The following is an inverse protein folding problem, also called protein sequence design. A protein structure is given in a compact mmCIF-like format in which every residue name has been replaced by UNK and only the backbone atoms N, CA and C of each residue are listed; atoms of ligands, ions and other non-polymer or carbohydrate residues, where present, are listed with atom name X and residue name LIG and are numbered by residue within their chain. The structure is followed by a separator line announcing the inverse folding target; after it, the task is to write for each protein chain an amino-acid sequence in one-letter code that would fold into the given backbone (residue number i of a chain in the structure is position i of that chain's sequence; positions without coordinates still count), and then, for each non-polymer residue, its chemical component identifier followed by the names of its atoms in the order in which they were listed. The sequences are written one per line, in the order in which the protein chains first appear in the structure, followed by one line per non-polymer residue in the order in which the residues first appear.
data_IF_393498918733
#
_entry.id   IF_393498918733
#
_cell.length_a   1.000
_cell.length_b   1.000
_cell.length_c   1.000
_cell.angle_alpha   90.00
_cell.angle_beta   90.00
_cell.angle_gamma   90.00
#
_symmetry.space_group_name_H-M   'P 1'
#
loop_
_entity.id
_entity.type
_entity.pdbx_description
1 polymer ?
#
# COMPACT_ATOMS: atom_id res chain seq x y z
N UNK A 1 -2.16 -10.75 -5.08
CA UNK A 1 -1.74 -12.05 -3.82
C UNK A 1 -2.74 -13.21 -5.26
N UNK A 2 -3.74 -13.04 -5.69
CA UNK A 2 -4.69 -13.66 -6.07
C UNK A 2 -3.69 -14.45 -7.23
N UNK A 3 -2.85 -13.94 -7.95
CA UNK A 3 -2.32 -14.12 -9.18
C UNK A 3 -0.87 -15.21 -8.18
N UNK A 4 -0.60 -14.87 -7.44
CA UNK A 4 0.21 -15.86 -6.13
C UNK A 4 -0.25 -17.59 -6.46
N UNK A 5 -1.19 -16.78 -5.32
CA UNK A 5 -2.44 -17.82 -4.74
C UNK A 5 -2.53 -19.29 -6.03
N UNK A 6 -3.06 -18.57 -6.84
CA UNK A 6 -3.04 -19.32 -8.07
C UNK A 6 -1.72 -20.35 -8.93
N UNK A 7 -0.82 -19.52 -9.06
CA UNK A 7 0.85 -20.03 -8.77
C UNK A 7 0.43 -21.29 -8.19
N UNK A 8 0.61 -20.98 -6.76
CA UNK A 8 0.59 -21.87 -5.36
C UNK A 8 -0.20 -23.14 -5.91
N UNK A 9 -1.60 -22.97 -6.39
CA UNK A 9 -2.28 -24.46 -6.62
C UNK A 9 -1.95 -24.77 -7.55
N UNK A 10 -1.04 -24.77 -8.58
CA UNK A 10 -0.52 -25.51 -9.57
C UNK A 10 0.49 -26.12 -8.77
N UNK A 11 0.76 -26.40 -8.00
CA UNK A 11 2.12 -27.12 -7.07
C UNK A 11 1.38 -28.15 -6.69
N UNK A 12 2.17 -29.47 -7.09
CA UNK A 12 1.43 -30.73 -6.46
C UNK A 12 1.66 -30.62 -5.19
N UNK A 13 2.62 -29.78 -4.00
CA UNK A 13 3.49 -30.14 -3.15
C UNK A 13 2.22 -29.84 -1.68
N UNK A 14 1.22 -29.06 -2.17
CA UNK A 14 0.26 -28.14 -1.52
C UNK A 14 -1.04 -28.51 -1.58
N UNK A 15 -1.91 -28.30 -0.46
CA UNK A 15 -3.42 -29.42 -0.55
C UNK A 15 -3.98 -27.64 -0.91
N UNK A 16 -4.96 -27.85 -2.02
CA UNK A 16 -5.73 -26.99 -2.92
C UNK A 16 -7.02 -26.33 -1.72
N UNK A 17 -7.40 -27.52 -1.07
CA UNK A 17 -8.60 -27.13 -0.46
C UNK A 17 -8.79 -25.91 0.18
N UNK A 18 -8.30 -25.84 1.42
CA UNK A 18 -7.84 -24.78 1.79
C UNK A 18 -7.36 -22.97 1.35
N UNK A 19 -6.88 -23.34 0.38
CA UNK A 19 -6.50 -22.68 -0.44
C UNK A 19 -7.21 -21.03 -0.84
N UNK A 20 -8.08 -20.33 -0.14
CA UNK A 20 -8.85 -19.31 -0.49
C UNK A 20 -7.65 -18.20 -0.15
N UNK A 21 -8.37 -16.92 -1.16
CA UNK A 21 -8.02 -15.50 -0.56
C UNK A 21 -8.39 -15.13 0.56
N UNK A 22 -9.78 -15.34 0.58
CA UNK A 22 -10.31 -14.98 2.33
C UNK A 22 -9.45 -16.11 3.18
N UNK A 23 -8.95 -17.19 3.20
CA UNK A 23 -8.29 -17.57 4.11
C UNK A 23 -6.82 -17.28 3.79
N UNK A 24 -6.14 -16.72 2.83
CA UNK A 24 -5.01 -15.65 2.59
C UNK A 24 -4.91 -14.51 2.77
N UNK A 25 -6.08 -13.72 4.14
CA UNK A 25 -5.63 -12.63 4.64
C UNK A 25 -5.72 -13.21 6.11
N UNK A 26 -5.85 -14.61 6.80
CA UNK A 26 -5.77 -14.74 8.15
C UNK A 26 -4.49 -15.00 8.82
N UNK A 27 -3.97 -14.70 9.90
CA UNK A 27 -2.38 -14.71 10.17
C UNK A 27 -2.19 -16.22 10.21
N UNK A 28 -3.60 -17.15 10.72
CA UNK A 28 -2.63 -18.89 10.30
C UNK A 28 -2.34 -19.63 9.43
N UNK A 29 -2.88 -18.39 7.92
CA UNK A 29 -2.23 -18.91 6.83
C UNK A 29 -0.98 -19.38 6.71
N UNK A 30 -0.44 -18.72 7.05
CA UNK A 30 0.77 -18.69 6.93
C UNK A 30 1.46 -20.00 7.44
N UNK A 31 0.88 -20.24 8.75
CA UNK A 31 1.05 -21.52 9.52
C UNK A 31 0.71 -22.53 9.06
N UNK A 32 -0.36 -22.76 8.36
CA UNK A 32 -0.80 -23.85 7.86
C UNK A 32 -0.01 -23.84 6.34
N UNK A 33 0.39 -23.16 5.19
CA UNK A 33 1.37 -23.38 4.82
C UNK A 33 2.74 -23.50 5.02
N UNK A 34 3.55 -23.16 5.71
CA UNK A 34 4.67 -23.66 6.42
C UNK A 34 4.63 -24.94 7.33
N UNK A 35 3.02 -26.03 7.81
CA UNK A 35 3.22 -27.22 8.14
C UNK A 35 3.38 -27.62 6.89
N UNK A 36 2.22 -27.53 5.48
CA UNK A 36 2.15 -28.22 4.55
C UNK A 36 3.51 -28.00 4.01
N UNK A 37 4.48 -27.33 3.86
CA UNK A 37 5.78 -27.07 2.87
C UNK A 37 6.65 -28.02 3.43
N UNK A 38 6.66 -27.39 5.18
CA UNK A 38 7.94 -28.33 5.97
C UNK A 38 8.64 -29.40 5.73
N UNK A 39 7.32 -30.71 5.65
CA UNK A 39 7.62 -32.32 4.55
C UNK A 39 8.46 -32.06 3.86
N UNK A 40 8.20 -31.30 2.73
CA UNK A 40 8.53 -30.97 1.18
C UNK A 40 9.89 -30.13 1.03
N UNK A 41 9.83 -29.14 2.08
CA UNK A 41 10.84 -28.08 1.75
C UNK A 41 12.19 -28.09 0.51
N UNK A 42 12.71 -29.56 1.04
CA UNK A 42 14.29 -29.66 0.31
C UNK A 42 13.66 -30.42 -1.37
N UNK A 43 12.45 -30.45 -1.18
CA UNK A 43 12.00 -31.35 -3.06
C UNK A 43 11.80 -30.21 -2.97
N UNK A 44 11.00 -29.26 -2.75
CA UNK A 44 10.24 -27.87 -3.18
C UNK A 44 11.14 -27.18 -4.46
N UNK A 45 10.99 -26.72 -5.41
CA UNK A 45 11.61 -25.99 -6.69
C UNK A 45 11.69 -24.48 -5.92
N UNK A 46 12.59 -23.53 -6.44
CA UNK A 46 12.91 -22.48 -6.05
C UNK A 46 11.86 -21.68 -5.95
N UNK A 47 11.44 -21.89 -7.09
CA UNK A 47 10.13 -20.64 -7.69
C UNK A 47 9.16 -21.04 -6.65
N UNK A 48 8.48 -21.95 -6.32
CA UNK A 48 7.58 -22.30 -5.23
C UNK A 48 7.98 -21.77 -3.91
N UNK A 49 9.42 -22.20 -3.63
CA UNK A 49 10.06 -21.09 -2.26
C UNK A 49 9.44 -19.83 -2.56
N UNK A 50 9.83 -18.88 -3.26
CA UNK A 50 9.92 -17.42 -4.05
C UNK A 50 8.44 -17.20 -3.65
N UNK A 51 7.43 -17.98 -4.17
CA UNK A 51 5.86 -17.56 -4.41
C UNK A 51 5.20 -17.33 -2.86
N UNK A 52 5.73 -18.46 -2.33
CA UNK A 52 5.40 -18.21 -0.85
C UNK A 52 6.17 -17.30 0.03
N UNK A 53 7.60 -16.81 -0.07
CA UNK A 53 8.19 -15.07 0.47
C UNK A 53 7.04 -14.35 -0.15
N UNK A 54 6.98 -14.31 -1.82
CA UNK A 54 6.01 -13.15 -1.76
C UNK A 54 4.89 -13.16 -1.53
N UNK A 55 4.10 -14.36 -1.19
CA UNK A 55 2.88 -13.75 -0.41
C UNK A 55 3.22 -13.53 1.17
N UNK A 56 4.07 -13.99 1.63
CA UNK A 56 4.10 -13.90 3.38
C UNK A 56 4.72 -11.81 2.93
N UNK A 57 5.29 -11.45 2.42
CA UNK A 57 5.71 -9.96 1.81
C UNK A 57 4.01 -9.50 1.55
N UNK A 58 3.47 -9.82 0.61
CA UNK A 58 2.49 -9.23 0.39
C UNK A 58 1.30 -8.99 1.58
N UNK A 59 1.09 -10.05 2.19
CA UNK A 59 0.13 -10.20 3.16
C UNK A 59 0.89 -9.39 4.46
N UNK A 60 2.14 -9.15 4.83
CA UNK A 60 3.01 -7.82 5.49
C UNK A 60 2.53 -6.78 4.77
N UNK A 61 2.58 -6.26 3.89
CA UNK A 61 2.21 -4.64 3.29
C UNK A 61 0.81 -4.70 3.59
N UNK A 62 -0.07 -5.47 2.87
CA UNK A 62 -1.34 -4.88 3.27
C UNK A 62 -1.51 -5.07 5.09
N UNK A 63 -1.19 -5.77 6.02
CA UNK A 63 -1.01 -5.73 7.28
C UNK A 63 -0.67 -4.38 7.49
N UNK A 64 0.65 -3.71 6.99
CA UNK A 64 1.18 -2.53 7.06
C UNK A 64 0.40 -1.01 6.61
N UNK A 65 -0.30 -1.26 5.64
CA UNK A 65 -0.93 -0.13 4.99
C UNK A 65 -2.06 -0.09 6.31
N UNK A 66 -2.81 -0.60 7.01
CA UNK A 66 -3.78 -0.64 8.52
C UNK A 66 -3.23 -0.05 9.30
N UNK A 67 -1.63 0.14 9.63
CA UNK A 67 -1.10 0.28 10.85
C UNK A 67 -0.51 1.58 10.69
N UNK A 68 0.23 1.78 9.21
CA UNK A 68 1.31 3.31 9.18
C UNK A 68 0.65 4.43 8.34
N UNK A 69 1.05 5.55 8.93
CA UNK A 69 0.69 6.33 8.17
C UNK A 69 1.06 6.28 6.53
N UNK A 70 0.53 7.41 5.84
CA UNK A 70 0.19 7.35 4.37
C UNK A 70 2.48 7.72 4.23
N UNK A 71 2.85 8.58 4.68
CA UNK A 71 4.23 8.59 4.95
C UNK A 71 5.29 7.45 4.91
N UNK A 72 4.78 7.00 6.20
CA UNK A 72 5.74 5.52 6.88
C UNK A 72 5.40 4.34 5.72
N UNK A 73 3.90 4.28 5.37
CA UNK A 73 3.82 3.16 4.15
C UNK A 73 4.46 3.38 2.95
N UNK A 74 4.47 4.53 2.33
CA UNK A 74 5.58 4.63 1.21
C UNK A 74 6.63 4.28 1.45
N UNK A 75 7.70 4.76 2.41
CA UNK A 75 9.01 4.29 3.21
C UNK A 75 9.12 2.76 3.18
N UNK A 76 8.01 2.44 3.54
CA UNK A 76 8.47 0.98 4.17
C UNK A 76 7.91 0.38 2.41
N UNK A 77 7.16 0.27 1.70
CA UNK A 77 6.67 -0.12 0.17
C UNK A 77 8.05 0.70 -0.29
N UNK A 78 8.97 1.14 -0.23
CA UNK A 78 10.37 1.44 -0.88
C UNK A 78 11.32 0.32 -0.45
N UNK A 79 11.69 0.44 0.77
CA UNK A 79 12.65 -0.45 1.40
C UNK A 79 12.19 -2.31 1.25
N UNK A 80 10.98 -2.39 1.02
CA UNK A 80 10.68 -4.01 0.72
C UNK A 80 11.10 -3.98 -0.68
N UNK A 81 10.76 -3.18 -1.54
CA UNK A 81 11.36 -3.11 -3.36
C UNK A 81 12.24 -3.53 -3.23
N UNK A 82 13.33 -2.45 -2.28
CA UNK A 82 14.83 -2.55 -2.98
C UNK A 82 15.59 -3.92 -2.01
N UNK A 83 14.60 -4.47 -0.71
CA UNK A 83 15.37 -5.95 0.09
C UNK A 83 14.81 -6.68 -1.18
N UNK A 84 14.00 -6.82 -1.97
CA UNK A 84 13.18 -8.14 -3.05
C UNK A 84 14.26 -8.30 -3.45
N UNK A 85 14.43 -9.71 -4.14
CA UNK A 85 15.52 -10.18 -5.53
C UNK A 85 14.70 -9.70 -6.38
N UNK A 86 15.63 -10.15 -7.85
CA UNK A 86 15.24 -10.14 -8.97
C UNK A 86 14.38 -11.24 -9.55
N UNK A 87 14.00 -12.18 -8.53
CA UNK A 87 13.00 -13.51 -8.54
C UNK A 87 11.52 -13.12 -8.65
N UNK A 88 11.07 -11.62 -7.77
CA UNK A 88 10.43 -11.64 -7.29
C UNK A 88 9.32 -11.27 -8.24
N UNK A 89 8.19 -12.19 -8.63
CA UNK A 89 7.19 -12.12 -9.56
C UNK A 89 6.14 -11.43 -9.60
N UNK A 90 5.86 -10.71 -8.22
CA UNK A 90 4.86 -9.80 -7.79
C UNK A 90 5.22 -8.69 -8.02
N UNK A 91 6.56 -8.10 -8.24
CA UNK A 91 6.70 -6.66 -8.14
C UNK A 91 6.78 -6.28 -9.71
N UNK A 92 6.59 -6.96 -10.51
CA UNK A 92 6.13 -6.69 -12.11
C UNK A 92 5.02 -6.48 -12.39
N UNK A 93 4.17 -7.00 -11.55
CA UNK A 93 2.70 -7.02 -12.12
C UNK A 93 1.93 -5.41 -12.19
N UNK A 94 1.05 -5.19 -13.00
CA UNK A 94 0.23 -3.71 -13.09
C UNK A 94 -0.46 -3.52 -11.86
N UNK A 95 -0.75 -4.65 -11.15
CA UNK A 95 -1.61 -4.25 -9.52
C UNK A 95 -0.07 -3.46 -8.79
N UNK A 96 0.86 -4.09 -9.14
CA UNK A 96 1.98 -3.53 -7.80
C UNK A 96 2.33 -2.21 -8.48
N UNK A 97 2.45 -2.00 -9.52
CA UNK A 97 2.48 -0.54 -10.17
C UNK A 97 1.52 0.36 -9.75
N UNK A 98 0.43 -0.15 -9.90
CA UNK A 98 -0.96 0.80 -9.11
C UNK A 98 -0.66 0.93 -8.59
N UNK A 99 -0.16 0.04 -7.17
CA UNK A 99 -0.07 0.11 -5.66
C UNK A 99 0.92 0.87 -5.31
N UNK A 100 1.79 1.28 -5.99
CA UNK A 100 2.95 2.36 -5.74
C UNK A 100 2.56 3.68 -5.88
N UNK A 101 2.16 3.81 -7.03
CA UNK A 101 1.37 4.98 -7.82
C UNK A 101 0.43 5.71 -6.65
N UNK A 102 -0.78 4.56 -6.30
CA UNK A 102 -1.26 5.23 -5.11
C UNK A 102 -0.99 5.27 -3.97
N UNK A 103 0.05 4.61 -3.54
CA UNK A 103 0.88 4.93 -1.98
C UNK A 103 1.72 6.45 -2.43
N UNK A 104 2.04 6.51 -3.94
CA UNK A 104 2.88 8.02 -4.20
C UNK A 104 1.65 9.72 -4.30
N UNK A 105 0.53 8.91 -4.29
CA UNK A 105 -0.51 10.20 -4.60
C UNK A 105 -1.36 10.29 -3.19
N UNK A 106 -1.25 9.38 -2.20
CA UNK A 106 -1.04 9.67 -0.95
C UNK A 106 -0.34 10.45 0.27
N UNK A 107 0.66 10.80 -0.64
CA UNK A 107 2.07 11.87 -0.17
C UNK A 107 2.46 13.17 -1.09
N UNK A 108 1.79 12.72 -2.37
CA UNK A 108 2.66 13.60 -3.37
C UNK A 108 1.12 13.99 -4.20
N UNK A 109 1.42 15.26 -4.50
CA UNK A 109 0.53 16.09 -5.58
C UNK A 109 1.10 16.86 -6.66
N UNK A 110 1.18 16.10 -7.74
CA UNK A 110 1.53 16.80 -9.01
C UNK A 110 1.02 18.48 -9.34
N UNK A 111 1.67 19.62 -8.95
CA UNK A 111 0.65 20.86 -9.04
C UNK A 111 1.02 21.23 -10.59
N UNK A 112 0.45 21.66 -11.52
CA UNK A 112 0.60 22.26 -12.67
C UNK A 112 0.10 23.39 -12.91
N UNK A 113 1.96 24.02 -12.69
CA UNK A 113 1.76 26.02 -12.43
C UNK A 113 1.80 26.54 -13.94
N UNK A 114 0.83 26.98 -14.52
CA UNK A 114 1.00 28.02 -15.70
C UNK A 114 1.99 29.55 -15.05
N UNK A 115 3.00 29.39 -15.79
CA UNK A 115 3.41 30.82 -15.32
C UNK A 115 3.01 31.94 -16.20
N UNK A 116 2.88 32.77 -15.52
CA UNK A 116 1.71 33.57 -15.82
C UNK A 116 3.67 34.76 -16.29
N UNK A 117 4.16 34.88 -17.35
CA UNK A 117 4.87 35.55 -17.65
C UNK A 117 3.83 37.28 -17.94
N UNK A 118 4.73 38.06 -17.27
CA UNK A 118 4.38 39.90 -17.52
C UNK A 118 4.43 39.98 -18.77
N UNK A 119 3.36 40.09 -19.27
CA UNK A 119 3.69 40.33 -20.65
C UNK A 119 4.60 41.14 -20.96
N UNK A 120 5.41 41.13 -21.88
CA UNK A 120 6.52 42.18 -22.22
C UNK A 120 5.44 43.17 -22.99
N UNK A 121 6.24 44.60 -22.41
CA UNK A 121 5.52 45.90 -22.87
C UNK A 121 6.41 46.04 -24.36
N UNK A 122 5.92 45.91 -25.13
CA UNK A 122 6.80 46.15 -26.31
C UNK A 122 7.10 44.93 -27.43
N UNK A 123 6.35 45.39 -28.47
CA UNK A 123 6.95 44.18 -30.01
C UNK A 123 5.41 42.83 -29.74
N UNK A 124 5.09 43.17 -31.03
CA UNK A 124 4.47 42.41 -32.13
C UNK A 124 3.88 40.86 -32.11
N UNK A 125 2.99 40.70 -32.75
CA UNK A 125 2.49 39.45 -32.63
C UNK A 125 3.02 38.55 -33.14
N UNK A 126 3.56 37.58 -32.39
CA UNK A 126 3.99 36.24 -32.91
C UNK A 126 2.98 35.78 -31.75
N UNK A 127 2.61 34.22 -33.24
CA UNK A 127 1.74 33.41 -32.52
C UNK A 127 2.59 33.08 -31.07
N UNK A 128 1.36 33.06 -29.73
CA UNK A 128 2.46 32.34 -28.53
C UNK A 128 3.03 30.99 -28.76
N UNK A 129 3.82 30.82 -28.24
CA UNK A 129 4.36 29.28 -28.24
C UNK A 129 3.98 28.96 -26.76
N UNK A 130 2.72 27.79 -26.08
CA UNK A 130 2.75 27.38 -25.49
C UNK A 130 2.81 27.70 -24.34
N UNK A 131 2.84 28.65 -23.36
CA UNK A 131 3.47 28.96 -22.01
C UNK A 131 4.41 27.64 -21.33
N UNK A 132 5.12 28.08 -20.82
CA UNK A 132 6.54 26.71 -20.18
C UNK A 132 5.34 26.73 -18.75
N UNK A 133 5.07 25.22 -18.83
CA UNK A 133 4.53 24.63 -17.78
C UNK A 133 5.28 23.96 -16.78
N UNK A 134 5.55 24.90 -15.89
CA UNK A 134 6.43 24.64 -14.52
C UNK A 134 5.67 23.14 -13.70
N UNK A 135 6.54 21.71 -13.39
CA UNK A 135 5.39 20.94 -12.63
C UNK A 135 6.05 21.17 -11.12
N UNK A 136 5.48 21.56 -9.87
CA UNK A 136 5.67 21.41 -8.36
C UNK A 136 5.32 20.35 -8.22
N UNK A 137 6.11 19.88 -7.27
CA UNK A 137 5.47 18.67 -6.51
C UNK A 137 5.29 19.22 -4.92
N UNK A 138 4.10 19.22 -4.38
CA UNK A 138 3.75 19.32 -3.42
C UNK A 138 3.79 18.39 -2.51
N UNK A 139 4.01 18.09 -1.24
CA UNK A 139 3.57 17.08 -0.62
C UNK A 139 2.55 17.42 0.11
N UNK A 140 1.29 16.44 0.11
CA UNK A 140 0.33 16.31 1.25
C UNK A 140 0.19 15.20 1.86
N UNK A 141 -0.05 15.53 3.43
CA UNK A 141 -0.17 14.43 3.91
C UNK A 141 -1.58 13.82 4.53
N UNK A 142 -1.62 12.88 3.68
CA UNK A 142 -3.29 12.43 3.69
C UNK A 142 -3.14 12.17 5.76
N UNK A 143 -4.42 12.31 6.13
CA UNK A 143 -4.65 11.83 7.81
C UNK A 143 -5.45 10.09 7.50
N UNK A 144 -4.48 9.47 8.67
CA UNK A 144 -5.24 8.28 8.61
C UNK A 144 -6.91 8.64 8.93
N UNK A 145 -7.15 7.40 8.27
CA UNK A 145 -9.19 7.87 8.23
C UNK A 145 -9.87 7.40 9.71
N UNK A 146 -8.46 5.81 10.62
CA UNK A 146 -9.22 5.74 11.76
C UNK A 146 -9.31 7.17 12.70
N UNK A 147 -8.25 7.90 12.54
CA UNK A 147 -8.26 8.97 13.76
C UNK A 147 -9.52 9.87 13.47
N UNK A 148 -10.66 10.12 13.12
CA UNK A 148 -11.21 10.95 12.85
C UNK A 148 -12.21 10.26 13.34
N UNK A 149 -12.45 8.67 13.72
CA UNK A 149 -13.35 7.96 14.65
C UNK A 149 -12.86 8.06 15.61
N UNK A 150 -11.71 8.10 16.38
CA UNK A 150 -11.13 7.81 17.72
C UNK A 150 -11.03 9.41 18.09
N UNK A 151 -11.72 10.52 17.40
CA UNK A 151 -11.92 11.94 17.85
C UNK A 151 -13.01 11.85 18.29
N UNK A 152 -13.93 11.21 17.30
CA UNK A 152 -15.40 11.32 17.84
C UNK A 152 -15.86 10.35 18.79
N UNK A 153 -14.95 9.58 19.02
CA UNK A 153 -15.41 8.47 20.57
C UNK A 153 -14.97 9.01 21.60
N UNK A 154 -13.98 9.82 21.60
CA UNK A 154 -13.27 10.17 22.54
C UNK A 154 -14.28 11.36 23.22
N UNK A 155 -14.66 12.66 22.62
CA UNK A 155 -15.57 13.27 22.66
C UNK A 155 -16.95 12.84 23.16
N UNK A 156 -17.53 11.75 22.62
CA UNK A 156 -18.68 10.70 23.41
C UNK A 156 -17.99 10.46 24.97
N UNK A 157 -16.69 9.88 25.01
CA UNK A 157 -16.36 9.70 26.15
C UNK A 157 -16.44 10.45 27.23
N UNK A 158 -16.08 11.79 26.54
CA UNK A 158 -15.71 13.12 28.19
C UNK A 158 -17.11 13.53 27.96
N UNK A 159 -17.83 13.65 26.76
CA UNK A 159 -19.74 13.77 27.25
C UNK A 159 -19.95 13.49 28.51
N UNK A 160 -20.04 11.82 28.38
CA UNK A 160 -20.75 10.71 28.85
C UNK A 160 -20.00 11.00 30.74
N UNK A 161 -18.49 10.80 30.46
CA UNK A 161 -17.96 11.61 31.74
C UNK A 161 -18.43 12.72 32.64
N UNK A 162 -18.55 14.06 31.27
CA UNK A 162 -19.43 14.96 32.22
C UNK A 162 -20.64 14.87 33.09
N UNK A 163 -21.66 14.61 31.96
CA UNK A 163 -23.17 13.69 32.65
C UNK A 163 -23.19 13.18 33.90
N UNK A 164 -22.31 12.15 33.70
CA UNK A 164 -21.88 11.39 34.74
C UNK A 164 -21.78 11.78 36.34
N UNK A 165 -20.75 12.85 35.62
CA UNK A 165 -19.88 13.83 36.55
C UNK A 165 -21.15 14.88 37.86
N UNK A 166 -22.00 15.29 36.84
CA UNK A 166 -23.08 16.47 36.73
C UNK A 166 -23.99 15.40 37.81
N UNK A 167 -24.38 13.86 37.79
CA UNK A 167 -25.46 13.00 38.22
C UNK A 167 -24.72 12.91 39.59
N UNK A 168 -23.89 13.22 40.03
CA UNK A 168 -23.23 12.86 41.91
C UNK A 168 -23.12 14.12 42.00
N UNK A 169 -22.98 15.18 41.61
CA UNK A 169 -23.04 16.47 42.52
C UNK A 169 -24.20 17.02 42.88
#
# INVERSE_FOLDING_TARGET
MDSCLQELKKSRFIDTSDLTLDNGLFKSFDLILQRQLDQVWHVAPRRLKQIVYDLKTLRSIAAALLKYDSVTFLKYLHICRASESKECMWLFTDAAHAMFEYAKKRVYVLRRRVERQSAPKGLGKRAALDPPMSTELIPILEPMPKWTLVEDILDEIEEERAEGGAAFA
#
